data_IF_111969813843
#
_entry.id   IF_111969813843
#
_cell.length_a   1.000
_cell.length_b   1.000
_cell.length_c   1.000
_cell.angle_alpha   90.00
_cell.angle_beta   90.00
_cell.angle_gamma   90.00
#
_symmetry.space_group_name_H-M   'P 1'
#
loop_
_entity.id
_entity.type
_entity.pdbx_description
1 polymer ?
#
# COMPACT_ATOMS: atom_id res chain seq x y z
N UNK A 1 18.14 -6.33 2.68
CA UNK A 1 16.64 -6.96 3.69
C UNK A 1 16.17 -5.48 4.42
N UNK A 2 17.52 -4.87 5.29
CA UNK A 2 17.23 -3.86 6.39
C UNK A 2 16.72 -2.33 4.88
N UNK A 3 17.27 -2.37 3.95
CA UNK A 3 16.83 -1.21 3.43
C UNK A 3 15.50 -1.87 2.62
N UNK A 4 14.88 -2.74 2.48
CA UNK A 4 13.80 -2.76 2.06
C UNK A 4 12.67 -2.98 2.89
N UNK A 5 13.12 -3.14 4.05
CA UNK A 5 12.17 -2.76 5.28
C UNK A 5 12.24 -1.43 5.87
N UNK A 6 12.97 -1.15 5.54
CA UNK A 6 13.54 0.95 5.32
C UNK A 6 11.79 1.36 4.56
N UNK A 7 12.48 1.13 3.59
CA UNK A 7 11.87 1.57 2.07
C UNK A 7 10.51 1.08 2.20
N UNK A 8 9.32 -0.07 2.44
CA UNK A 8 8.24 -0.73 3.20
C UNK A 8 7.73 -0.10 4.14
N UNK A 9 8.37 0.54 5.17
CA UNK A 9 7.69 1.69 6.23
C UNK A 9 7.69 3.10 5.79
N UNK A 10 8.61 3.46 5.26
CA UNK A 10 8.49 4.68 4.57
C UNK A 10 6.89 4.70 3.48
N UNK A 11 6.72 3.79 2.36
CA UNK A 11 5.59 3.38 1.86
C UNK A 11 4.23 3.32 2.19
N UNK A 12 4.66 3.11 3.34
CA UNK A 12 3.45 2.26 4.16
C UNK A 12 3.01 3.70 4.98
N UNK A 13 4.13 4.51 5.49
CA UNK A 13 3.87 6.04 5.89
C UNK A 13 3.37 6.62 5.14
N UNK A 14 3.35 7.01 3.68
CA UNK A 14 3.60 7.94 2.35
C UNK A 14 1.92 7.29 2.53
N UNK A 15 1.69 5.98 2.35
CA UNK A 15 0.02 5.79 1.84
C UNK A 15 -0.72 6.04 2.90
N UNK A 16 -0.31 5.61 4.13
CA UNK A 16 -1.46 6.34 5.66
C UNK A 16 -1.48 7.57 5.19
N UNK A 17 -0.66 8.61 5.15
CA UNK A 17 -0.90 10.18 5.10
C UNK A 17 -1.14 10.31 4.35
N UNK A 18 -1.01 10.34 2.63
CA UNK A 18 -1.83 10.89 1.85
C UNK A 18 -3.44 9.69 1.50
N UNK A 19 -3.49 8.89 1.92
CA UNK A 19 -4.88 7.95 2.31
C UNK A 19 -6.06 8.99 3.09
N UNK A 20 -4.97 9.19 4.46
CA UNK A 20 -5.60 10.36 5.46
C UNK A 20 -6.16 11.81 5.04
N UNK A 21 -4.68 12.12 3.86
CA UNK A 21 -5.32 13.36 3.13
C UNK A 21 -6.39 13.24 1.84
N UNK A 22 -6.30 11.87 1.55
CA UNK A 22 -7.41 12.58 0.39
C UNK A 22 -8.77 12.34 1.06
N UNK A 23 -8.87 11.62 1.91
CA UNK A 23 -10.13 11.45 2.79
C UNK A 23 -10.60 12.78 3.26
N UNK A 24 -9.83 13.81 3.46
CA UNK A 24 -9.83 15.04 3.87
C UNK A 24 -10.38 15.92 2.93
N UNK A 25 -10.02 15.80 1.49
CA UNK A 25 -10.48 16.52 0.55
C UNK A 25 -9.12 17.46 0.39
N UNK A 26 -7.91 17.31 1.34
CA UNK A 26 -6.86 17.95 1.32
C UNK A 26 -5.64 17.54 0.40
N UNK A 27 -5.52 16.55 -0.17
CA UNK A 27 -4.98 15.89 -1.02
C UNK A 27 -4.29 16.59 -2.21
N UNK A 28 -3.76 17.69 -2.28
CA UNK A 28 -3.30 18.62 -3.65
C UNK A 28 -2.78 18.04 -5.06
N UNK A 29 -2.53 16.48 -4.79
CA UNK A 29 -1.60 15.63 -5.46
C UNK A 29 -2.81 14.08 -6.28
N UNK A 30 -3.88 14.68 -5.77
CA UNK A 30 -4.74 14.00 -6.05
C UNK A 30 -6.27 14.75 -6.33
N UNK A 31 -6.19 16.18 -6.60
CA UNK A 31 -7.34 16.95 -6.72
C UNK A 31 -8.50 16.82 -8.14
N UNK A 32 -7.88 15.61 -8.64
CA UNK A 32 -8.88 15.26 -9.75
C UNK A 32 -10.07 14.15 -8.89
N UNK A 33 -9.42 13.40 -7.77
CA UNK A 33 -9.86 12.69 -6.88
C UNK A 33 -10.89 12.91 -6.10
N UNK A 34 -10.63 14.28 -5.62
CA UNK A 34 -10.81 14.89 -4.35
C UNK A 34 -12.36 15.76 -4.71
N UNK A 35 -12.39 16.35 -6.07
CA UNK A 35 -13.59 17.31 -6.34
C UNK A 35 -15.06 15.75 -5.90
N UNK A 36 -15.12 14.27 -6.08
CA UNK A 36 -15.94 14.52 -5.73
C UNK A 36 -16.22 13.31 -4.69
N UNK A 37 -16.53 13.83 -3.39
CA UNK A 37 -16.12 13.47 -2.24
C UNK A 37 -16.59 11.56 -2.09
N UNK A 38 -17.22 11.17 -3.26
CA UNK A 38 -16.85 9.58 -2.88
C UNK A 38 -16.00 8.56 -3.84
N UNK A 39 -15.27 9.46 -4.93
CA UNK A 39 -14.15 9.00 -4.72
C UNK A 39 -12.86 9.50 -4.23
N UNK A 40 -13.02 10.38 -3.38
CA UNK A 40 -11.75 10.40 -2.78
C UNK A 40 -11.89 9.59 -1.40
N UNK A 41 -12.83 9.45 -0.98
CA UNK A 41 -13.19 8.46 0.09
C UNK A 41 -12.66 6.98 0.19
N UNK A 42 -13.05 6.31 -1.19
CA UNK A 42 -12.78 5.16 -1.94
C UNK A 42 -11.14 5.15 -2.13
N UNK A 43 -10.92 6.22 -2.90
CA UNK A 43 -9.37 6.54 -3.03
C UNK A 43 -8.16 6.78 -1.95
N UNK A 44 -8.95 7.24 -1.01
CA UNK A 44 -7.97 7.08 0.46
C UNK A 44 -8.46 5.62 1.06
N UNK A 45 -9.09 5.23 0.97
CA UNK A 45 -9.34 3.67 1.63
C UNK A 45 -8.71 2.80 0.90
N UNK A 46 -8.29 3.00 -0.59
CA UNK A 46 -7.40 2.10 -1.02
C UNK A 46 -5.93 2.29 -0.67
N UNK A 47 -5.93 3.74 -0.44
CA UNK A 47 -4.12 3.72 -0.03
C UNK A 47 -4.42 3.48 1.37
N UNK A 48 -5.30 3.52 2.10
CA UNK A 48 -5.04 3.08 3.50
C UNK A 48 -4.39 1.45 3.09
N UNK A 49 -5.06 0.79 2.55
CA UNK A 49 -5.45 -0.52 2.45
C UNK A 49 -4.33 -1.27 1.62
N UNK A 50 -3.68 -0.06 0.95
CA UNK A 50 -2.12 -0.27 0.42
C UNK A 50 -1.02 -0.15 1.26
N UNK A 51 -1.60 1.03 2.13
CA UNK A 51 -0.51 1.32 3.41
C UNK A 51 -0.48 -0.12 4.33
N UNK A 52 -1.43 -0.53 4.76
CA UNK A 52 -1.51 -1.62 6.11
C UNK A 52 -1.25 -2.90 5.40
N UNK A 53 -0.92 -2.85 3.74
CA UNK A 53 -0.62 -4.34 2.76
C UNK A 53 1.00 -4.47 2.77
N UNK A 54 1.71 -3.00 2.90
CA UNK A 54 2.96 -2.82 2.65
C UNK A 54 3.42 -2.73 4.50
N UNK A 55 2.64 -2.33 5.55
CA UNK A 55 3.45 -2.68 6.69
C UNK A 55 3.40 -4.07 7.35
N UNK A 56 2.40 -4.78 6.94
CA UNK A 56 2.18 -6.59 7.33
C UNK A 56 3.72 -7.13 6.33
N UNK A 57 3.82 -6.61 5.15
CA UNK A 57 4.54 -7.28 4.21
C UNK A 57 6.06 -6.93 5.30
N UNK A 58 6.45 -5.69 5.18
CA UNK A 58 7.41 -5.05 5.35
C UNK A 58 7.26 -5.66 7.16
N UNK A 59 6.94 -5.78 8.22
CA UNK A 59 6.62 -6.87 9.43
C UNK A 59 6.94 -8.01 8.99
N UNK A 60 6.79 -8.59 8.22
CA UNK A 60 6.47 -10.17 8.08
C UNK A 60 8.50 -9.95 7.63
N UNK A 61 8.97 -9.03 6.72
CA UNK A 61 10.39 -9.35 6.44
C UNK A 61 11.07 -8.59 7.61
N UNK A 62 10.59 -7.68 8.51
CA UNK A 62 11.46 -7.41 9.88
C UNK A 62 11.87 -9.33 10.46
N UNK A 63 10.45 -10.13 10.42
CA UNK A 63 11.04 -11.03 11.52
C UNK A 63 11.36 -11.88 10.89
N UNK A 64 11.36 -12.18 9.65
CA UNK A 64 12.47 -13.03 8.61
C UNK A 64 13.95 -12.62 8.71
N UNK A 65 14.19 -10.97 9.13
CA UNK A 65 15.38 -10.81 9.18
C UNK A 65 15.94 -11.45 10.64
N UNK A 66 15.09 -10.54 12.45
CA UNK A 66 15.44 -11.21 12.97
C UNK A 66 15.79 -13.00 13.25
N UNK A 67 14.47 -13.40 12.47
CA UNK A 67 14.88 -14.78 12.42
C UNK A 67 16.17 -15.39 11.50
N UNK A 68 16.75 -15.35 10.35
CA UNK A 68 17.51 -14.99 10.13
C UNK A 68 18.94 -15.41 11.28
N UNK A 69 18.82 -13.90 12.11
CA UNK A 69 20.07 -13.56 13.19
C UNK A 69 19.96 -14.08 14.26
N UNK A 70 18.99 -15.04 14.50
CA UNK A 70 18.64 -16.08 15.91
C UNK A 70 19.00 -17.50 15.50
N UNK A 71 18.25 -17.99 14.49
CA UNK A 71 18.35 -19.40 13.87
C UNK A 71 19.71 -19.98 12.33
N UNK A 72 20.62 -18.44 11.95
CA UNK A 72 21.22 -18.63 10.78
C UNK A 72 21.04 -18.92 9.49
N UNK A 73 19.79 -19.34 9.75
CA UNK A 73 19.01 -20.18 8.90
C UNK A 73 18.01 -18.83 7.49
N UNK A 74 18.27 -18.43 6.79
CA UNK A 74 17.09 -17.68 5.90
C UNK A 74 15.80 -17.81 5.85
N UNK A 75 14.97 -18.00 5.74
CA UNK A 75 13.93 -18.49 5.53
C UNK A 75 13.17 -17.43 4.01
N UNK A 76 13.50 -18.17 3.19
CA UNK A 76 13.54 -17.72 1.66
C UNK A 76 12.14 -17.93 1.22
N UNK A 77 11.63 -18.62 2.08
CA UNK A 77 10.28 -19.11 1.15
C UNK A 77 9.06 -18.25 1.90
N UNK A 78 8.97 -17.75 3.12
CA UNK A 78 8.46 -16.84 3.96
C UNK A 78 8.39 -15.57 3.63
N UNK A 79 9.78 -15.06 3.00
CA UNK A 79 10.30 -14.21 2.52
C UNK A 79 9.47 -13.76 1.06
N UNK A 80 9.76 -14.88 0.07
CA UNK A 80 8.86 -14.84 -1.05
C UNK A 80 7.34 -14.65 -0.84
N UNK A 81 6.79 -14.99 0.22
CA UNK A 81 5.31 -15.43 0.28
C UNK A 81 4.94 -14.31 0.97
N UNK A 82 5.65 -13.05 1.45
CA UNK A 82 5.67 -11.78 2.11
C UNK A 82 5.14 -10.72 1.12
N UNK A 83 6.12 -11.29 -0.26
CA UNK A 83 6.85 -10.33 -1.08
C UNK A 83 5.21 -10.70 -2.34
N UNK A 84 5.16 -11.82 -2.36
CA UNK A 84 3.79 -12.40 -2.81
C UNK A 84 2.28 -11.75 -2.54
N UNK A 85 2.52 -11.81 -1.17
CA UNK A 85 1.18 -11.33 -0.55
C UNK A 85 1.42 -9.50 -0.61
N UNK A 86 1.96 -9.00 -0.97
CA UNK A 86 1.75 -7.16 -0.88
C UNK A 86 1.57 -7.20 -2.28
N UNK A 87 2.31 -7.94 -3.13
CA UNK A 87 2.03 -7.90 -4.90
C UNK A 87 0.62 -7.97 -5.39
N UNK A 88 -0.34 -8.92 -4.41
CA UNK A 88 -1.71 -9.28 -4.72
C UNK A 88 -2.64 -8.34 -4.36
N UNK A 89 -2.23 -8.07 -2.92
CA UNK A 89 -2.80 -6.87 -2.25
C UNK A 89 -2.22 -5.22 -3.39
N UNK A 90 -1.46 -5.07 -3.80
CA UNK A 90 -1.18 -4.13 -4.37
C UNK A 90 -2.11 -4.34 -6.16
N UNK A 91 -1.75 -5.35 -7.11
CA UNK A 91 -2.41 -5.39 -7.61
C UNK A 91 -4.34 -5.21 -7.59
N UNK A 92 -4.93 -5.73 -6.56
CA UNK A 92 -6.52 -5.52 -6.49
C UNK A 92 -6.51 -3.88 -5.88
N UNK A 93 -5.77 -3.44 -5.33
CA UNK A 93 -5.58 -2.25 -5.03
C UNK A 93 -5.67 -1.10 -6.63
N UNK A 94 -4.77 -1.30 -7.66
CA UNK A 94 -4.66 -1.25 -8.58
C UNK A 94 -5.96 -1.07 -9.82
N UNK A 95 -6.72 -2.15 -9.52
CA UNK A 95 -7.73 -2.78 -10.31
C UNK A 95 -8.55 -2.17 -10.21
N UNK A 96 -8.67 -1.45 -8.75
CA UNK A 96 -10.30 -1.04 -7.80
C UNK A 96 -9.61 0.30 -8.66
N UNK A 97 -8.52 1.26 -8.53
CA UNK A 97 -8.49 2.26 -8.93
C UNK A 97 -8.63 2.45 -10.55
N UNK A 98 -8.05 2.05 -11.08
CA UNK A 98 -8.47 2.00 -12.69
C UNK A 98 -9.67 1.60 -13.01
N UNK A 99 -10.84 0.52 -12.42
CA UNK A 99 -12.14 0.69 -12.32
C UNK A 99 -12.49 2.21 -12.32
N UNK A 100 -12.35 2.89 -10.68
CA UNK A 100 -12.55 4.33 -10.61
C UNK A 100 -12.31 5.48 -11.40
N UNK A 101 -10.86 5.20 -11.79
CA UNK A 101 -10.86 5.67 -12.99
C UNK A 101 -11.03 5.85 -14.67
N UNK A 102 -11.70 4.59 -14.74
CA UNK A 102 -12.60 4.29 -16.17
C UNK A 102 -13.90 4.98 -15.95
N UNK A 103 -14.48 4.55 -14.75
CA UNK A 103 -16.13 5.24 -14.59
C UNK A 103 -16.30 6.52 -14.40
N UNK A 104 -15.26 7.37 -13.88
CA UNK A 104 -15.06 9.05 -14.22
C UNK A 104 -14.69 9.56 -15.72
N UNK A 105 -13.78 8.43 -16.59
CA UNK A 105 -13.79 9.22 -17.86
C UNK A 105 -15.07 8.81 -18.81
N UNK A 106 -15.67 7.98 -18.38
CA UNK A 106 -16.93 7.53 -18.84
C UNK A 106 -17.95 8.08 -18.62
N UNK A 107 -18.15 9.16 -17.68
CA UNK A 107 -19.13 9.79 -17.04
C UNK A 107 -18.73 11.67 -17.70
N UNK A 108 -17.69 11.99 -18.35
CA UNK A 108 -17.13 12.86 -18.70
C UNK A 108 -17.28 12.95 -20.85
#
# INVERSE_FOLDING_TARGET
MIIYICLMAVMAYLAFRWGKETKTGTCHMMKEYTEKKETAEQVGNLLQFVGKCACASGGLMAVCFFWRMLAGDFPRVLAAVSILFYSLGFIRAMLILQKIQKEERGQN
#
